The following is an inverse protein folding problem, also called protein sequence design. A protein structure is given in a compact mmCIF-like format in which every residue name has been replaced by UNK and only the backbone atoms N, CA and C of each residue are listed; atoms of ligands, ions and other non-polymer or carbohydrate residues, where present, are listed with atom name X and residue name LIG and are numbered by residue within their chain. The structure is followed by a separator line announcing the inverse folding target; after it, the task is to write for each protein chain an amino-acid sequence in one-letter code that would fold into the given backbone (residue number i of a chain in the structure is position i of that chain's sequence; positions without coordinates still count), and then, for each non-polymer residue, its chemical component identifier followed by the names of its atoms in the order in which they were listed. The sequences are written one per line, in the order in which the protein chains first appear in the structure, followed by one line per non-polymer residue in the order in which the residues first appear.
data_IF_632907451897
#
_entry.id   IF_632907451897
#
_cell.length_a   1.000
_cell.length_b   1.000
_cell.length_c   1.000
_cell.angle_alpha   90.00
_cell.angle_beta   90.00
_cell.angle_gamma   90.00
#
_symmetry.space_group_name_H-M   'P 1'
#
loop_
_entity.id
_entity.type
_entity.pdbx_description
1 polymer ?
#
# COMPACT_ATOMS: atom_id res chain seq x y z
N UNK A 1 -16.40 105.00 -33.81
CA UNK A 1 -15.98 104.01 -34.77
C UNK A 1 -15.18 103.17 -33.72
N UNK A 2 -16.23 101.65 -33.38
CA UNK A 2 -15.66 100.92 -32.84
C UNK A 2 -16.44 99.74 -33.42
N UNK A 3 -14.89 99.02 -33.64
CA UNK A 3 -15.60 97.84 -34.77
C UNK A 3 -16.85 96.44 -33.69
N UNK A 4 -17.54 96.67 -34.40
CA UNK A 4 -18.32 95.32 -34.01
C UNK A 4 -17.75 94.01 -34.36
N UNK A 5 -17.13 93.21 -33.67
CA UNK A 5 -16.72 91.91 -33.60
C UNK A 5 -17.80 91.06 -33.90
N UNK A 6 -18.17 90.63 -34.90
CA UNK A 6 -19.00 89.50 -34.83
C UNK A 6 -18.13 88.23 -34.02
N UNK A 7 -18.64 87.85 -33.05
CA UNK A 7 -18.50 86.57 -32.31
C UNK A 7 -19.61 86.14 -32.44
N UNK A 8 -20.17 85.35 -33.00
CA UNK A 8 -20.99 84.80 -33.27
C UNK A 8 -21.60 83.31 -33.55
N UNK A 9 -20.75 83.32 -35.01
CA UNK A 9 -21.26 81.20 -35.78
C UNK A 9 -20.45 80.43 -35.18
N UNK A 10 -19.06 81.19 -36.14
CA UNK A 10 -17.92 80.17 -36.27
C UNK A 10 -17.30 79.63 -34.67
N UNK A 11 -17.11 80.51 -33.94
CA UNK A 11 -16.86 80.10 -32.57
C UNK A 11 -17.48 79.36 -31.83
N UNK A 12 -18.56 79.59 -31.75
CA UNK A 12 -20.14 78.47 -31.41
C UNK A 12 -19.55 76.86 -32.09
N UNK A 13 -19.75 77.34 -33.54
CA UNK A 13 -19.68 75.78 -34.27
C UNK A 13 -18.87 75.11 -33.44
N UNK A 14 -17.13 75.97 -33.90
CA UNK A 14 -16.15 75.15 -33.32
C UNK A 14 -16.19 74.39 -31.72
N UNK A 15 -16.65 74.66 -30.89
CA UNK A 15 -17.37 74.65 -29.98
C UNK A 15 -17.86 73.20 -29.06
N UNK A 16 -18.97 73.48 -30.54
CA UNK A 16 -20.33 72.49 -30.17
C UNK A 16 -19.61 71.24 -31.56
N UNK A 17 -18.65 71.53 -32.03
CA UNK A 17 -17.62 70.25 -32.50
C UNK A 17 -16.69 69.51 -31.26
N UNK A 18 -16.26 70.99 -30.63
CA UNK A 18 -15.60 70.13 -29.43
C UNK A 18 -16.08 69.10 -28.62
N UNK A 19 -16.80 69.69 -28.05
CA UNK A 19 -18.53 69.00 -27.25
C UNK A 19 -18.82 67.58 -27.90
N UNK A 20 -19.13 67.81 -29.30
CA UNK A 20 -19.30 66.58 -29.59
C UNK A 20 -18.54 65.78 -29.55
N UNK A 21 -17.29 66.04 -29.96
CA UNK A 21 -15.98 65.29 -29.60
C UNK A 21 -15.63 64.69 -28.34
N UNK A 22 -15.90 65.75 -27.25
CA UNK A 22 -15.55 65.21 -25.90
C UNK A 22 -16.57 63.62 -25.71
N UNK A 23 -17.78 64.25 -25.88
CA UNK A 23 -19.09 63.49 -25.57
C UNK A 23 -18.89 61.85 -26.19
N UNK A 24 -18.57 62.07 -27.76
CA UNK A 24 -18.24 60.65 -27.97
C UNK A 24 -16.82 59.96 -27.47
N UNK A 25 -15.85 60.56 -26.90
CA UNK A 25 -15.01 60.03 -25.88
C UNK A 25 -15.47 59.83 -25.16
N UNK A 26 -16.05 59.95 -24.30
CA UNK A 26 -16.98 60.21 -22.91
C UNK A 26 -17.00 58.46 -22.97
N UNK A 27 -18.44 58.58 -24.08
CA UNK A 27 -19.05 57.00 -24.36
C UNK A 27 -18.31 56.20 -24.96
N UNK A 28 -17.25 56.25 -25.36
CA UNK A 28 -16.14 54.86 -25.68
C UNK A 28 -15.26 54.41 -24.31
N UNK A 29 -14.74 55.45 -23.58
CA UNK A 29 -14.59 55.38 -22.07
C UNK A 29 -15.56 54.29 -21.31
N UNK A 30 -17.21 54.92 -21.17
CA UNK A 30 -18.06 54.34 -20.95
C UNK A 30 -18.12 52.64 -21.14
N UNK A 31 -17.70 52.46 -22.67
CA UNK A 31 -18.11 51.21 -23.10
C UNK A 31 -16.64 50.50 -22.80
N UNK A 32 -15.42 50.96 -23.09
CA UNK A 32 -14.28 50.23 -22.70
C UNK A 32 -14.58 49.87 -20.90
N UNK A 33 -14.93 50.87 -20.18
CA UNK A 33 -14.53 50.45 -18.72
C UNK A 33 -16.13 49.13 -18.36
N UNK A 34 -17.05 49.12 -19.14
CA UNK A 34 -18.36 48.00 -18.96
C UNK A 34 -17.36 46.97 -19.58
N UNK A 35 -16.77 46.96 -20.67
CA UNK A 35 -16.12 45.44 -21.43
C UNK A 35 -15.21 45.24 -20.56
N UNK A 36 -14.01 45.95 -19.56
CA UNK A 36 -13.46 45.46 -18.77
C UNK A 36 -13.90 44.55 -17.39
N UNK A 37 -15.23 45.25 -17.07
CA UNK A 37 -15.93 45.30 -16.31
C UNK A 37 -16.32 43.54 -16.18
N UNK A 38 -16.98 43.37 -17.30
CA UNK A 38 -17.11 42.29 -18.05
C UNK A 38 -16.47 40.80 -17.82
N UNK A 39 -14.85 41.52 -18.19
CA UNK A 39 -13.87 40.41 -18.69
C UNK A 39 -13.24 40.17 -16.99
N UNK A 40 -13.92 41.63 -15.77
CA UNK A 40 -13.09 41.35 -14.72
C UNK A 40 -14.56 40.00 -14.06
N UNK A 41 -15.26 40.28 -13.96
CA UNK A 41 -16.34 39.20 -13.86
C UNK A 41 -16.11 37.73 -14.17
N UNK A 42 -16.02 37.95 -15.61
CA UNK A 42 -15.64 36.68 -16.26
C UNK A 42 -14.06 35.60 -15.53
N UNK A 43 -13.48 36.81 -15.07
CA UNK A 43 -11.86 35.79 -14.68
C UNK A 43 -12.59 35.46 -13.57
N UNK A 44 -13.16 36.44 -12.35
CA UNK A 44 -13.20 36.11 -10.53
C UNK A 44 -13.93 34.82 -10.89
N UNK A 45 -15.26 34.34 -11.83
CA UNK A 45 -15.84 33.65 -11.63
C UNK A 45 -15.01 32.11 -12.70
N UNK A 46 -14.26 32.40 -13.37
CA UNK A 46 -13.54 31.07 -13.66
C UNK A 46 -11.91 30.82 -12.50
N UNK A 47 -11.50 31.67 -11.74
CA UNK A 47 -10.85 31.64 -11.36
C UNK A 47 -11.62 30.74 -10.04
N UNK A 48 -12.81 31.03 -9.26
CA UNK A 48 -13.47 30.78 -8.43
C UNK A 48 -13.97 29.21 -8.71
N UNK A 49 -14.06 29.22 -9.49
CA UNK A 49 -14.62 27.62 -10.12
C UNK A 49 -13.22 26.57 -10.67
N UNK A 50 -12.24 27.34 -10.94
CA UNK A 50 -10.93 26.58 -10.71
C UNK A 50 -10.50 26.08 -9.37
N UNK A 51 -10.71 27.34 -8.12
CA UNK A 51 -10.03 27.24 -6.99
C UNK A 51 -11.42 25.74 -6.04
N UNK A 52 -12.52 25.75 -6.70
CA UNK A 52 -13.33 25.17 -6.12
C UNK A 52 -13.35 23.58 -6.70
N UNK A 53 -12.72 23.48 -8.32
CA UNK A 53 -11.87 21.99 -8.87
C UNK A 53 -10.85 21.31 -8.05
N UNK A 54 -9.72 21.98 -7.62
CA UNK A 54 -8.70 22.28 -7.03
C UNK A 54 -8.86 21.37 -5.43
N UNK A 55 -9.60 22.26 -4.55
CA UNK A 55 -9.93 22.12 -3.33
C UNK A 55 -11.42 20.23 -3.33
N UNK A 56 -12.02 20.22 -4.49
CA UNK A 56 -12.35 18.74 -4.56
C UNK A 56 -11.55 18.01 -4.97
N UNK A 57 -10.43 17.95 -6.07
CA UNK A 57 -9.26 16.91 -6.45
C UNK A 57 -8.01 17.12 -4.97
N UNK A 58 -7.94 17.99 -4.51
CA UNK A 58 -7.07 17.46 -3.51
C UNK A 58 -7.87 17.04 -2.02
N UNK A 59 -9.61 17.22 -1.81
CA UNK A 59 -10.00 16.29 -0.75
C UNK A 59 -10.14 14.70 -1.36
N UNK A 60 -10.20 14.66 -2.58
CA UNK A 60 -10.45 13.14 -3.16
C UNK A 60 -9.07 12.19 -3.18
N UNK A 61 -7.77 13.18 -3.54
CA UNK A 61 -6.41 13.04 -3.51
C UNK A 61 -6.41 11.94 -1.78
N UNK A 62 -6.58 13.02 -0.79
CA UNK A 62 -6.17 12.64 0.68
C UNK A 62 -7.46 11.89 1.30
N UNK A 63 -8.59 11.45 1.01
CA UNK A 63 -8.90 10.75 0.57
C UNK A 63 -9.00 8.52 0.34
N UNK A 64 -8.43 9.05 -1.32
CA UNK A 64 -7.69 7.71 -1.72
C UNK A 64 -6.46 7.48 -0.69
N UNK A 65 -5.78 8.40 -0.41
CA UNK A 65 -4.48 8.19 0.46
C UNK A 65 -5.06 7.37 1.84
N UNK A 66 -6.17 8.05 2.35
CA UNK A 66 -6.35 7.85 3.71
C UNK A 66 -7.09 5.93 3.82
N UNK A 67 -7.81 5.81 2.15
CA UNK A 67 -8.72 4.41 1.86
C UNK A 67 -7.28 3.36 1.86
N UNK A 68 -5.81 4.04 0.65
CA UNK A 68 -5.08 2.99 0.67
C UNK A 68 -3.91 3.11 1.60
N UNK A 69 -3.93 3.61 2.17
CA UNK A 69 -3.29 3.61 4.23
C UNK A 69 -4.30 2.61 4.83
N UNK A 70 -5.58 2.67 4.93
CA UNK A 70 -6.24 1.92 5.40
C UNK A 70 -6.79 0.45 5.39
N UNK A 71 -6.66 -0.13 3.73
CA UNK A 71 -6.88 -1.27 3.42
C UNK A 71 -5.88 -1.94 4.53
N UNK A 72 -6.27 -2.81 5.25
CA UNK A 72 -5.69 -3.78 6.44
C UNK A 72 -4.67 -4.74 5.81
N UNK A 73 -3.00 -3.80 5.47
CA UNK A 73 -2.00 -4.76 5.02
C UNK A 73 -2.35 -6.03 6.70
N UNK A 74 -2.83 -7.02 6.10
CA UNK A 74 -2.47 -8.25 6.74
C UNK A 74 -0.92 -8.60 7.06
N UNK A 75 0.10 -7.79 7.49
CA UNK A 75 1.35 -8.32 7.52
C UNK A 75 1.94 -9.69 7.48
N UNK A 76 2.08 -10.40 6.98
CA UNK A 76 2.58 -11.95 7.60
C UNK A 76 3.88 -11.97 7.12
N UNK A 77 4.53 -12.58 8.01
CA UNK A 77 6.01 -13.51 8.23
C UNK A 77 5.75 -14.81 7.78
N UNK A 78 6.72 -14.83 6.32
CA UNK A 78 6.93 -16.22 5.95
C UNK A 78 8.45 -17.12 6.22
N UNK A 79 8.02 -18.40 7.19
CA UNK A 79 8.77 -18.51 7.98
C UNK A 79 9.13 -20.38 6.62
N UNK A 80 10.05 -20.33 5.85
CA UNK A 80 10.48 -21.55 5.44
C UNK A 80 11.56 -22.26 5.77
N UNK A 81 11.51 -23.49 6.01
CA UNK A 81 12.28 -24.89 6.71
C UNK A 81 12.91 -25.56 6.13
N UNK A 82 13.81 -25.64 5.50
CA UNK A 82 14.67 -27.40 5.24
C UNK A 82 14.42 -28.31 6.70
N UNK A 83 13.70 -28.95 6.46
CA UNK A 83 13.76 -30.01 7.39
C UNK A 83 14.25 -31.51 7.40
N UNK A 84 14.83 -31.30 6.76
CA UNK A 84 15.82 -32.66 6.35
C UNK A 84 17.49 -32.00 6.91
N UNK A 85 17.48 -30.63 7.22
CA UNK A 85 18.85 -30.09 7.59
C UNK A 85 18.54 -29.42 8.71
N UNK A 86 17.21 -29.80 9.30
CA UNK A 86 17.26 -28.60 10.51
C UNK A 86 16.01 -29.52 11.49
N UNK A 87 16.17 -30.81 12.45
CA UNK A 87 15.68 -31.60 12.98
C UNK A 87 15.17 -30.63 14.21
N UNK A 88 13.59 -30.99 14.60
CA UNK A 88 13.39 -30.81 15.97
C UNK A 88 14.17 -31.65 16.94
N UNK A 89 14.04 -31.21 18.12
CA UNK A 89 14.90 -31.61 19.34
C UNK A 89 14.70 -32.97 19.47
N UNK A 90 14.96 -34.21 19.93
CA UNK A 90 15.08 -35.46 20.04
C UNK A 90 13.53 -35.57 20.78
N UNK A 91 13.89 -35.23 22.32
CA UNK A 91 12.26 -35.67 23.05
C UNK A 91 11.02 -34.89 22.19
N UNK A 92 10.70 -34.06 21.75
CA UNK A 92 9.47 -33.46 20.70
C UNK A 92 9.55 -34.89 19.79
N UNK A 93 10.67 -34.97 18.91
CA UNK A 93 10.01 -36.37 18.19
C UNK A 93 10.04 -37.41 18.64
N UNK A 94 9.89 -37.84 19.68
CA UNK A 94 9.63 -38.99 20.71
C UNK A 94 8.83 -39.33 20.78
N UNK A 95 8.09 -38.20 21.74
CA UNK A 95 6.86 -37.44 22.16
C UNK A 95 5.75 -37.53 20.83
N UNK A 96 5.96 -38.07 19.67
CA UNK A 96 4.76 -38.26 18.84
C UNK A 96 4.17 -37.08 18.56
N UNK A 97 2.88 -37.23 18.68
CA UNK A 97 2.24 -36.55 18.57
C UNK A 97 1.90 -35.11 19.18
N UNK A 98 2.31 -35.54 20.87
CA UNK A 98 2.36 -34.82 21.41
C UNK A 98 3.89 -33.36 21.51
N UNK A 99 4.46 -33.80 21.33
CA UNK A 99 5.91 -33.85 20.79
C UNK A 99 5.86 -32.25 19.23
N UNK A 100 4.61 -32.89 17.90
CA UNK A 100 4.59 -31.78 17.21
C UNK A 100 3.74 -30.91 17.41
N UNK A 101 2.86 -31.12 18.33
CA UNK A 101 2.12 -30.16 19.44
C UNK A 101 3.24 -28.82 19.78
N UNK A 102 3.84 -29.43 20.73
CA UNK A 102 4.42 -28.76 21.40
C UNK A 102 5.40 -27.80 20.52
N UNK A 103 6.23 -28.24 19.46
CA UNK A 103 7.29 -28.27 18.85
C UNK A 103 6.66 -26.65 17.41
N UNK A 104 4.91 -26.65 17.22
CA UNK A 104 4.30 -25.80 16.93
C UNK A 104 4.41 -24.32 17.81
N UNK A 105 4.03 -24.75 18.83
CA UNK A 105 3.63 -23.59 20.13
C UNK A 105 4.73 -23.63 20.08
N UNK A 106 6.28 -23.61 20.26
CA UNK A 106 7.37 -23.11 20.71
C UNK A 106 8.47 -22.63 19.45
N UNK A 107 7.99 -22.73 18.66
CA UNK A 107 8.16 -22.50 17.45
C UNK A 107 7.27 -20.44 17.22
N UNK A 108 6.30 -20.76 17.03
CA UNK A 108 5.19 -19.91 17.42
C UNK A 108 5.79 -18.33 18.29
N UNK A 109 5.65 -18.79 19.31
CA UNK A 109 6.29 -18.30 20.56
C UNK A 109 8.06 -17.42 20.20
N UNK A 110 8.68 -18.29 19.86
CA UNK A 110 9.68 -17.84 19.57
C UNK A 110 9.73 -16.63 18.07
N UNK A 111 8.86 -17.20 17.03
CA UNK A 111 8.44 -16.39 15.91
C UNK A 111 8.06 -14.48 16.83
N UNK A 112 6.95 -15.18 17.82
CA UNK A 112 6.31 -14.02 17.84
C UNK A 112 6.94 -12.91 18.84
N UNK A 113 8.02 -13.33 20.05
CA UNK A 113 8.97 -13.11 20.87
C UNK A 113 9.96 -12.08 19.79
N UNK A 114 10.73 -12.70 18.81
CA UNK A 114 11.38 -12.18 17.71
C UNK A 114 10.96 -10.89 17.22
N UNK A 115 9.89 -10.71 16.97
CA UNK A 115 8.90 -10.25 15.75
C UNK A 115 8.51 -8.51 17.03
N UNK A 116 8.28 -8.74 17.90
CA UNK A 116 8.10 -7.98 18.87
C UNK A 116 9.43 -7.62 19.78
N UNK A 117 10.28 -7.83 19.38
CA UNK A 117 11.89 -7.60 19.94
C UNK A 117 12.18 -6.08 18.37
N UNK A 118 11.92 -6.87 17.59
CA UNK A 118 12.10 -6.22 16.16
C UNK A 118 11.77 -4.90 15.42
N UNK A 119 10.12 -4.85 16.00
CA UNK A 119 8.85 -4.63 15.00
C UNK A 119 8.19 -3.59 16.12
N UNK A 120 8.27 -3.77 16.97
CA UNK A 120 7.37 -3.60 18.44
C UNK A 120 6.08 -3.41 18.21
N UNK A 121 4.71 -2.25 18.30
CA UNK A 121 3.37 -2.38 18.19
C UNK A 121 3.28 -2.66 16.93
N UNK A 122 3.88 -3.47 15.79
CA UNK A 122 3.10 -3.76 14.79
C UNK A 122 3.68 -4.94 14.49
N UNK A 123 3.96 -6.03 15.56
CA UNK A 123 4.25 -7.03 15.51
C UNK A 123 2.66 -8.32 15.81
N UNK A 124 1.87 -7.38 16.88
CA UNK A 124 0.68 -7.77 17.10
C UNK A 124 -0.03 -8.13 15.73
N UNK A 125 -0.08 -7.14 14.83
CA UNK A 125 -0.80 -7.45 13.66
C UNK A 125 -0.20 -8.01 12.70
N UNK A 126 0.83 -8.97 12.47
CA UNK A 126 1.21 -9.84 11.95
C UNK A 126 1.35 -11.45 11.63
N UNK A 127 0.61 -11.55 11.18
CA UNK A 127 0.47 -13.15 10.73
C UNK A 127 1.54 -14.12 10.86
N UNK A 128 2.31 -15.28 11.31
CA UNK A 128 2.56 -15.98 11.50
C UNK A 128 2.91 -17.77 10.26
N UNK A 129 3.65 -17.11 9.01
CA UNK A 129 3.09 -17.78 8.22
C UNK A 129 4.65 -19.49 8.54
N UNK A 130 4.40 -20.45 8.74
CA UNK A 130 5.54 -21.55 8.56
C UNK A 130 5.29 -22.59 7.32
N UNK A 131 6.24 -22.74 6.90
CA UNK A 131 6.37 -24.24 6.30
C UNK A 131 7.75 -25.03 6.06
N UNK A 132 7.54 -25.84 6.97
CA UNK A 132 8.76 -27.04 6.99
C UNK A 132 8.66 -27.86 5.94
N UNK A 133 9.47 -28.23 4.73
CA UNK A 133 9.51 -28.59 3.80
C UNK A 133 10.63 -29.62 3.92
N UNK A 134 10.31 -31.59 3.95
CA UNK A 134 11.28 -32.66 4.06
C UNK A 134 10.46 -33.71 3.65
N UNK A 135 11.65 -34.33 2.90
CA UNK A 135 11.65 -35.82 2.68
C UNK A 135 11.02 -36.65 3.58
N UNK A 136 9.53 -36.50 4.27
CA UNK A 136 9.24 -37.25 5.45
C UNK A 136 9.57 -38.53 4.95
N UNK A 137 9.21 -39.43 4.23
CA UNK A 137 9.47 -41.05 4.15
C UNK A 137 10.82 -41.20 4.41
N UNK A 138 11.69 -40.14 3.91
CA UNK A 138 13.31 -40.15 4.00
C UNK A 138 13.93 -40.57 5.91
N UNK A 139 13.32 -39.33 6.01
CA UNK A 139 13.67 -38.76 7.55
C UNK A 139 13.00 -39.89 8.67
N UNK A 140 12.01 -40.41 8.32
CA UNK A 140 11.23 -41.56 8.98
C UNK A 140 12.09 -42.67 8.90
N UNK A 141 12.93 -42.88 8.31
CA UNK A 141 13.43 -43.82 7.98
C UNK A 141 15.04 -43.62 8.46
N UNK A 142 15.75 -42.44 8.60
CA UNK A 142 16.88 -42.03 9.03
C UNK A 142 16.72 -42.11 10.98
N UNK A 143 14.89 -41.46 11.15
CA UNK A 143 14.97 -41.36 12.62
C UNK A 143 14.42 -42.64 13.55
N UNK A 144 14.42 -43.59 12.87
CA UNK A 144 14.23 -44.87 12.83
C UNK A 144 15.56 -45.48 13.26
N UNK A 145 16.01 -45.59 12.28
CA UNK A 145 17.89 -46.21 12.60
C UNK A 145 18.50 -45.97 13.79
N UNK A 146 18.21 -44.48 14.22
CA UNK A 146 18.67 -43.99 15.56
C UNK A 146 18.01 -44.19 16.62
N UNK A 147 16.72 -44.74 16.45
CA UNK A 147 15.73 -45.22 17.18
C UNK A 147 14.66 -44.01 17.97
N UNK A 148 15.02 -42.69 17.26
CA UNK A 148 14.05 -41.51 17.68
C UNK A 148 12.57 -41.68 17.69
N UNK A 149 12.06 -42.38 16.34
CA UNK A 149 10.58 -43.41 16.24
C UNK A 149 10.46 -44.66 15.91
N UNK A 150 9.09 -45.52 15.62
CA UNK A 150 9.21 -46.61 15.40
C UNK A 150 10.03 -46.88 13.60
N UNK A 151 9.96 -48.32 13.32
CA UNK A 151 10.13 -49.00 11.89
C UNK A 151 9.69 -48.77 10.78
N UNK A 152 8.17 -48.44 11.26
CA UNK A 152 7.23 -48.20 10.01
C UNK A 152 7.44 -46.93 9.07
N UNK A 153 7.34 -47.11 7.83
CA UNK A 153 7.30 -46.35 6.81
C UNK A 153 6.91 -44.78 7.35
N UNK A 154 5.65 -45.16 8.13
CA UNK A 154 4.97 -43.52 8.39
C UNK A 154 5.29 -43.16 9.78
N UNK A 155 6.08 -43.88 10.39
CA UNK A 155 6.49 -43.17 12.13
C UNK A 155 6.29 -42.05 12.87
N UNK A 156 6.80 -41.28 11.78
CA UNK A 156 7.35 -39.68 11.86
C UNK A 156 6.04 -38.88 11.91
N UNK A 157 4.73 -39.65 11.12
CA UNK A 157 3.57 -38.90 10.80
C UNK A 157 2.45 -38.52 12.10
N UNK A 158 2.45 -39.16 13.21
CA UNK A 158 2.27 -38.47 14.42
C UNK A 158 2.54 -37.42 14.28
N UNK A 159 4.10 -37.17 14.35
CA UNK A 159 4.53 -35.62 14.78
C UNK A 159 4.19 -34.52 13.63
N UNK A 160 4.57 -34.58 12.50
CA UNK A 160 4.15 -33.81 11.28
C UNK A 160 2.82 -33.38 11.33
N UNK A 161 1.78 -34.12 11.68
CA UNK A 161 0.31 -34.23 11.06
C UNK A 161 -0.18 -33.33 12.31
N UNK A 162 0.36 -33.31 13.74
CA UNK A 162 0.25 -32.52 14.98
C UNK A 162 0.65 -31.29 14.79
N UNK A 163 2.02 -30.94 14.05
CA UNK A 163 2.80 -29.97 13.98
C UNK A 163 1.62 -29.16 12.96
N UNK A 164 1.29 -29.68 11.77
CA UNK A 164 0.85 -28.73 11.19
C UNK A 164 -1.07 -28.30 11.44
N UNK A 165 -1.45 -29.44 12.12
CA UNK A 165 -3.07 -29.05 12.85
C UNK A 165 -2.67 -28.07 14.38
N UNK A 166 -1.77 -27.47 14.36
CA UNK A 166 -1.35 -27.06 15.95
C UNK A 166 -2.00 -25.86 15.46
N UNK A 167 -1.59 -24.65 14.68
CA UNK A 167 -1.17 -23.27 14.35
C UNK A 167 -1.66 -23.64 12.87
N UNK A 168 -3.17 -22.62 12.81
CA UNK A 168 -4.02 -22.17 11.70
C UNK A 168 -2.83 -22.17 10.29
N UNK A 169 -1.76 -21.32 10.45
CA UNK A 169 -0.52 -21.45 8.93
C UNK A 169 0.60 -21.92 8.84
N UNK A 170 0.63 -23.49 9.63
CA UNK A 170 1.61 -23.75 10.39
C UNK A 170 1.82 -25.25 9.22
N UNK A 171 2.76 -25.66 8.45
CA UNK A 171 2.46 -26.98 7.41
C UNK A 171 4.00 -27.63 7.76
N UNK A 172 3.65 -29.22 7.87
CA UNK A 172 4.88 -29.77 7.50
C UNK A 172 4.69 -30.61 6.15
N UNK A 173 5.04 -30.17 5.15
CA UNK A 173 5.41 -30.76 3.84
C UNK A 173 5.89 -31.62 3.58
N UNK A 174 5.77 -32.45 2.68
CA UNK A 174 6.34 -34.05 2.30
C UNK A 174 6.74 -33.20 0.92
N UNK A 175 7.96 -33.23 0.51
CA UNK A 175 8.50 -32.85 -0.38
C UNK A 175 9.50 -33.78 -1.48
N UNK A 176 9.16 -34.96 -0.71
CA UNK A 176 9.37 -36.15 -1.89
C UNK A 176 10.60 -36.51 -2.07
N UNK A 177 11.52 -37.80 -2.75
CA UNK A 177 12.48 -38.35 -2.52
C UNK A 177 13.59 -37.75 -3.51
N UNK A 178 13.83 -36.66 -4.01
CA UNK A 178 14.10 -35.93 -5.04
C UNK A 178 15.18 -35.15 -3.81
N UNK A 179 16.58 -35.50 -4.35
CA UNK A 179 17.98 -35.30 -3.68
C UNK A 179 18.01 -33.53 -3.40
N UNK A 180 16.89 -32.79 -3.81
CA UNK A 180 17.22 -31.35 -4.04
C UNK A 180 15.44 -30.75 -3.39
N UNK A 181 14.66 -31.97 -3.17
CA UNK A 181 13.10 -31.79 -2.77
C UNK A 181 12.67 -30.09 -2.24
N UNK A 182 12.97 -30.13 -0.98
CA UNK A 182 13.05 -29.28 -0.08
C UNK A 182 13.56 -27.90 -0.41
N UNK A 183 15.02 -28.06 -0.73
CA UNK A 183 15.83 -26.63 -1.56
C UNK A 183 15.10 -25.91 -3.06
N UNK A 184 14.59 -27.32 -3.88
CA UNK A 184 14.11 -26.42 -5.14
C UNK A 184 13.13 -25.74 -4.32
N UNK A 185 11.98 -26.26 -3.49
CA UNK A 185 10.92 -25.48 -3.06
C UNK A 185 11.24 -24.50 -2.54
N UNK A 186 12.18 -24.41 -1.37
CA UNK A 186 12.86 -23.22 -0.73
C UNK A 186 13.52 -22.04 -2.03
N UNK A 187 13.94 -22.42 -2.66
CA UNK A 187 14.49 -21.65 -3.75
C UNK A 187 14.00 -21.43 -5.03
N UNK A 188 12.68 -21.80 -5.29
CA UNK A 188 11.27 -21.38 -6.40
C UNK A 188 10.85 -20.22 -5.24
N UNK A 189 10.44 -20.11 -3.64
CA UNK A 189 9.78 -19.05 -3.46
C UNK A 189 10.39 -18.04 -3.67
N UNK A 190 12.06 -18.27 -3.21
CA UNK A 190 13.12 -16.71 -2.88
C UNK A 190 13.27 -16.18 -4.59
N UNK A 191 12.38 -16.91 -5.51
CA UNK A 191 12.88 -15.97 -6.77
C UNK A 191 11.30 -15.24 -6.99
N UNK A 192 11.28 -13.72 -6.89
CA UNK A 192 10.52 -12.58 -6.74
C UNK A 192 9.98 -12.17 -6.01
N UNK A 193 10.54 -11.84 -4.95
CA UNK A 193 10.15 -10.72 -4.20
C UNK A 193 10.13 -9.32 -4.92
N UNK A 194 9.51 -8.66 -6.10
CA UNK A 194 9.98 -7.67 -7.12
C UNK A 194 9.52 -6.59 -6.17
#
# INVERSE_FOLDING_TARGET
MYPHTVLGDTDIQALDGDLTSIVHANQQHHENLQGLLQKFQGLLESYNRLKSDYEEEKEAREKYKKMARGQERNPFVLFLVDGDGYLFKEHLIRAGADGGITAANLLSDYIKNYLQSNLGGQADQCRIMVRIYANVLGLSKSLARVGLVGNEARSLSPFTSSFTRSEDLFDYVDAGDKKEGADHKIRGLNVEIG
#
